data_IF_883762084093
#
_entry.id   IF_883762084093
#
_cell.length_a   1.000
_cell.length_b   1.000
_cell.length_c   1.000
_cell.angle_alpha   90.00
_cell.angle_beta   90.00
_cell.angle_gamma   90.00
#
_symmetry.space_group_name_H-M   'P 1'
#
loop_
_entity.id
_entity.type
_entity.pdbx_description
1 polymer ?
#
# COMPACT_ATOMS: atom_id res chain seq x y z
N UNK A 1 20.28 -13.76 -62.95
CA UNK A 1 20.22 -12.67 -62.96
C UNK A 1 18.98 -12.56 -61.71
N UNK A 2 18.63 -13.35 -61.21
CA UNK A 2 18.08 -13.46 -59.68
C UNK A 2 19.30 -12.87 -58.15
N UNK A 3 20.74 -13.81 -58.75
CA UNK A 3 21.35 -13.25 -57.19
C UNK A 3 21.93 -12.29 -57.28
N UNK A 4 22.16 -11.03 -58.35
CA UNK A 4 22.69 -9.99 -58.05
C UNK A 4 21.63 -8.71 -57.22
N UNK A 5 20.22 -8.74 -58.21
CA UNK A 5 19.09 -8.15 -57.07
C UNK A 5 19.26 -8.73 -55.94
N UNK A 6 19.45 -10.12 -55.13
CA UNK A 6 19.68 -10.15 -53.49
C UNK A 6 20.33 -9.45 -52.94
N UNK A 7 21.50 -9.04 -53.74
CA UNK A 7 23.13 -8.47 -52.70
C UNK A 7 22.38 -7.00 -52.74
N UNK A 8 21.75 -6.27 -53.76
CA UNK A 8 21.50 -4.87 -53.50
C UNK A 8 20.15 -4.68 -51.93
N UNK A 9 19.88 -5.75 -51.30
CA UNK A 9 18.56 -5.45 -50.73
C UNK A 9 18.79 -5.90 -49.52
N UNK A 10 20.29 -6.73 -49.27
CA UNK A 10 21.06 -6.71 -48.01
C UNK A 10 21.30 -5.48 -47.43
N UNK A 11 20.28 -4.77 -46.84
CA UNK A 11 20.56 -4.14 -45.31
C UNK A 11 21.67 -4.49 -44.72
N UNK A 12 22.48 -3.28 -44.89
CA UNK A 12 23.71 -3.81 -43.92
C UNK A 12 22.84 -3.20 -42.70
N UNK A 13 22.47 -4.15 -41.99
CA UNK A 13 22.50 -4.00 -40.64
C UNK A 13 23.66 -3.05 -39.96
N UNK A 14 23.25 -2.00 -39.16
CA UNK A 14 24.70 -1.76 -38.62
C UNK A 14 25.01 -2.68 -37.70
N UNK A 15 26.21 -2.60 -37.55
CA UNK A 15 27.18 -3.67 -36.76
C UNK A 15 27.01 -3.05 -35.73
N UNK A 16 26.33 -3.94 -34.86
CA UNK A 16 25.83 -3.17 -32.91
C UNK A 16 27.56 -3.27 -32.68
N UNK A 17 27.89 -2.28 -32.41
CA UNK A 17 29.25 -1.94 -31.37
C UNK A 17 28.64 -2.42 -30.22
N UNK A 18 28.98 -3.48 -29.43
CA UNK A 18 28.65 -3.86 -28.34
C UNK A 18 29.36 -2.95 -27.80
N UNK A 19 28.75 -1.93 -27.43
CA UNK A 19 29.59 -0.94 -26.56
C UNK A 19 28.97 -1.25 -25.05
N UNK A 20 30.64 -1.60 -24.29
CA UNK A 20 30.49 -2.83 -22.80
C UNK A 20 30.90 -1.61 -22.01
N UNK A 21 29.76 -0.77 -21.79
CA UNK A 21 30.01 0.58 -20.51
C UNK A 21 30.13 0.01 -19.00
N UNK A 22 30.64 0.53 -17.82
CA UNK A 22 30.41 0.10 -17.14
C UNK A 22 29.17 1.09 -15.96
N UNK A 23 28.49 0.97 -15.05
CA UNK A 23 27.55 1.29 -14.51
C UNK A 23 28.02 2.54 -14.28
N UNK A 24 29.10 3.16 -13.90
CA UNK A 24 29.40 4.59 -13.50
C UNK A 24 29.82 5.29 -14.39
N UNK A 25 29.65 5.08 -15.82
CA UNK A 25 29.81 5.28 -17.04
C UNK A 25 28.88 5.90 -17.62
N UNK A 26 27.56 5.12 -17.55
CA UNK A 26 26.59 5.16 -18.42
C UNK A 26 25.68 6.44 -18.07
N UNK A 27 25.81 7.32 -16.97
CA UNK A 27 25.67 9.10 -17.26
C UNK A 27 25.87 9.66 -18.11
N UNK A 28 27.16 9.85 -18.15
CA UNK A 28 27.94 10.32 -18.94
C UNK A 28 27.62 10.13 -20.40
N UNK A 29 27.81 8.91 -20.79
CA UNK A 29 27.61 8.47 -22.28
C UNK A 29 25.85 8.86 -22.73
N UNK A 30 25.00 9.11 -21.67
CA UNK A 30 23.55 9.22 -21.84
C UNK A 30 23.68 10.77 -22.29
N UNK A 31 24.19 11.77 -21.43
CA UNK A 31 24.38 12.96 -21.58
C UNK A 31 24.98 13.21 -23.05
N UNK A 32 26.23 12.94 -23.34
CA UNK A 32 26.98 12.23 -25.02
C UNK A 32 26.21 12.15 -25.74
N UNK A 33 25.33 11.59 -25.63
CA UNK A 33 24.00 10.93 -26.83
C UNK A 33 23.12 11.67 -26.71
N UNK A 34 21.93 12.44 -25.96
CA UNK A 34 21.43 12.79 -25.75
C UNK A 34 21.54 14.55 -26.72
N UNK A 35 23.17 15.25 -26.46
CA UNK A 35 23.82 16.40 -27.42
C UNK A 35 24.06 15.55 -28.82
N UNK A 36 24.40 14.52 -29.15
CA UNK A 36 24.44 14.21 -30.53
C UNK A 36 23.20 13.96 -31.02
N UNK A 37 22.22 13.59 -30.31
CA UNK A 37 20.80 13.43 -31.50
C UNK A 37 20.19 14.58 -31.43
N UNK A 38 20.52 15.93 -30.53
CA UNK A 38 20.57 17.29 -30.78
C UNK A 38 21.34 17.55 -31.74
N UNK A 39 22.78 17.12 -31.69
CA UNK A 39 23.37 17.54 -33.04
C UNK A 39 22.63 16.89 -34.45
N UNK A 40 22.79 15.66 -34.46
CA UNK A 40 21.44 14.77 -35.52
C UNK A 40 20.87 15.38 -36.17
N UNK A 41 19.56 15.83 -34.97
CA UNK A 41 18.53 16.93 -35.84
C UNK A 41 18.86 18.25 -36.48
N UNK A 42 19.55 18.88 -35.68
CA UNK A 42 20.21 19.50 -35.75
C UNK A 42 20.30 19.59 -37.91
N UNK A 43 21.55 19.43 -37.76
CA UNK A 43 22.23 18.56 -39.36
C UNK A 43 21.39 18.49 -40.54
N UNK A 44 20.12 17.00 -39.99
CA UNK A 44 18.91 16.74 -40.61
C UNK A 44 18.08 18.03 -40.49
N UNK A 45 17.73 18.31 -40.30
CA UNK A 45 16.92 19.75 -40.74
C UNK A 45 17.23 20.57 -41.03
N UNK A 46 18.46 21.03 -41.91
CA UNK A 46 18.94 22.11 -42.75
C UNK A 46 18.49 22.11 -43.68
N UNK A 47 18.74 20.99 -44.37
CA UNK A 47 18.39 20.50 -45.95
C UNK A 47 16.78 20.63 -46.15
N UNK A 48 15.71 20.34 -45.49
CA UNK A 48 14.47 20.48 -45.37
C UNK A 48 13.84 22.00 -44.88
N UNK A 49 14.87 22.60 -44.49
CA UNK A 49 14.33 23.64 -43.64
C UNK A 49 14.75 24.87 -45.07
N UNK A 50 16.00 24.34 -45.93
CA UNK A 50 15.91 25.35 -46.81
C UNK A 50 15.05 24.78 -48.11
N UNK A 51 14.74 23.78 -48.24
CA UNK A 51 13.94 23.55 -49.79
C UNK A 51 12.47 24.20 -49.02
N UNK A 52 11.43 24.03 -47.65
CA UNK A 52 10.62 25.38 -47.45
C UNK A 52 10.68 26.53 -47.81
N UNK A 53 12.40 27.07 -47.61
CA UNK A 53 12.01 28.43 -47.71
C UNK A 53 11.80 28.74 -49.43
N UNK A 54 12.91 28.06 -50.09
CA UNK A 54 12.58 27.90 -51.25
C UNK A 54 11.10 27.62 -52.08
N UNK A 55 10.75 27.28 -51.27
CA UNK A 55 9.40 27.00 -51.84
C UNK A 55 8.49 27.63 -51.35
N UNK A 56 8.69 28.41 -50.30
CA UNK A 56 8.03 29.79 -50.14
C UNK A 56 8.03 30.72 -50.53
N UNK A 57 9.19 31.10 -51.05
CA UNK A 57 10.06 32.11 -51.87
C UNK A 57 9.05 32.05 -53.10
N UNK A 58 9.47 30.90 -53.81
CA UNK A 58 9.00 30.48 -55.37
C UNK A 58 7.12 31.04 -55.36
N UNK A 59 6.75 30.25 -54.20
CA UNK A 59 5.20 30.77 -53.81
C UNK A 59 4.71 32.46 -53.90
N UNK A 60 5.64 33.37 -53.05
CA UNK A 60 5.90 34.69 -53.15
C UNK A 60 5.69 35.36 -54.53
N UNK A 61 6.95 34.29 -55.39
CA UNK A 61 7.02 34.77 -56.41
C UNK A 61 6.49 34.67 -57.94
N UNK A 62 5.33 33.70 -57.29
CA UNK A 62 4.41 33.06 -58.62
C UNK A 62 2.85 34.29 -57.68
N UNK A 63 2.80 34.13 -56.34
CA UNK A 63 1.49 35.44 -56.05
C UNK A 63 1.76 36.50 -56.43
N UNK A 64 3.29 37.17 -56.54
CA UNK A 64 3.61 38.61 -57.26
C UNK A 64 3.45 38.74 -58.44
N UNK A 65 4.21 37.80 -59.32
CA UNK A 65 3.64 37.71 -61.01
C UNK A 65 1.89 37.92 -60.96
N UNK A 66 1.01 36.76 -60.74
CA UNK A 66 -0.35 36.63 -60.76
C UNK A 66 -1.10 38.44 -60.27
N UNK A 67 -0.25 39.20 -60.00
CA UNK A 67 -1.38 40.41 -59.89
C UNK A 67 -1.00 41.07 -60.55
N UNK A 68 -0.36 41.33 -62.01
CA UNK A 68 0.13 41.90 -63.38
C UNK A 68 0.04 40.90 -64.16
N UNK A 69 -0.35 39.61 -64.57
CA UNK A 69 -0.63 39.05 -65.46
C UNK A 69 -1.96 39.08 -65.80
N UNK A 70 -1.92 39.50 -67.55
CA UNK A 70 -3.34 39.21 -68.01
C UNK A 70 -3.89 37.99 -67.72
N UNK A 71 -4.94 37.67 -67.47
CA UNK A 71 -5.79 36.38 -67.38
C UNK A 71 -5.80 35.51 -69.27
N UNK A 72 -6.43 34.89 -69.50
CA UNK A 72 -6.63 34.14 -70.65
C UNK A 72 -8.20 34.24 -71.22
N UNK A 73 -7.38 34.82 -72.42
CA UNK A 73 -9.10 35.87 -72.88
C UNK A 73 -10.01 35.27 -73.48
N UNK A 74 -9.75 33.32 -73.83
CA UNK A 74 -10.22 32.38 -74.39
C UNK A 74 -11.57 32.31 -73.51
N UNK A 75 -11.37 32.43 -71.99
CA UNK A 75 -12.60 32.22 -71.52
C UNK A 75 -13.77 32.65 -71.37
N UNK A 76 -14.96 31.80 -71.05
CA UNK A 76 -16.13 32.23 -71.07
C UNK A 76 -16.53 33.43 -69.79
N UNK A 77 -17.04 34.62 -70.34
CA UNK A 77 -17.04 36.02 -69.55
C UNK A 77 -17.76 35.71 -68.15
N UNK A 78 -18.66 34.84 -67.90
CA UNK A 78 -18.87 35.23 -66.71
C UNK A 78 -17.67 33.88 -65.94
N UNK A 79 -17.13 33.36 -66.18
CA UNK A 79 -15.73 33.00 -65.27
C UNK A 79 -14.96 34.01 -65.16
N UNK A 80 -15.17 34.76 -66.48
CA UNK A 80 -13.48 35.70 -66.52
C UNK A 80 -14.04 36.60 -65.31
N UNK A 81 -15.80 37.14 -65.26
CA UNK A 81 -15.75 38.08 -64.43
C UNK A 81 -15.62 37.34 -62.87
N UNK A 82 -16.14 36.34 -62.60
CA UNK A 82 -16.40 35.40 -61.53
C UNK A 82 -14.13 35.34 -60.97
N UNK A 83 -13.28 35.20 -61.82
CA UNK A 83 -12.17 35.25 -61.49
C UNK A 83 -11.32 36.35 -61.40
N UNK A 84 -11.67 37.76 -61.74
CA UNK A 84 -11.72 39.22 -61.65
C UNK A 84 -12.09 39.22 -60.12
N UNK A 85 -13.09 38.79 -59.19
CA UNK A 85 -13.44 39.01 -58.41
C UNK A 85 -12.27 38.27 -56.97
N UNK A 86 -12.21 37.07 -57.95
CA UNK A 86 -11.49 35.94 -57.05
C UNK A 86 -10.33 36.74 -56.63
N UNK A 87 -9.51 37.11 -57.91
CA UNK A 87 -7.93 37.15 -57.86
C UNK A 87 -7.55 38.08 -56.78
N UNK A 88 -7.84 39.54 -56.17
CA UNK A 88 -7.50 40.51 -55.16
C UNK A 88 -7.63 39.61 -54.18
N UNK A 89 -8.72 38.77 -53.96
CA UNK A 89 -8.75 38.22 -52.40
C UNK A 89 -8.18 37.05 -52.38
N UNK A 90 -7.60 36.03 -53.41
CA UNK A 90 -6.82 35.06 -53.16
C UNK A 90 -5.50 35.64 -53.52
N UNK A 91 -5.09 36.40 -53.85
CA UNK A 91 -3.33 36.86 -53.68
C UNK A 91 -3.25 37.98 -52.52
N UNK A 92 -4.16 38.90 -51.87
CA UNK A 92 -4.68 38.94 -50.82
C UNK A 92 -3.93 37.95 -49.43
N UNK A 93 -4.53 36.90 -49.54
CA UNK A 93 -5.00 35.89 -48.42
C UNK A 93 -3.47 35.38 -48.62
N UNK A 94 -2.86 34.89 -49.69
CA UNK A 94 -1.54 34.48 -49.83
C UNK A 94 -0.72 35.41 -49.48
N UNK A 95 -0.56 36.51 -49.99
CA UNK A 95 0.33 37.23 -48.86
C UNK A 95 0.61 37.50 -47.74
N UNK A 96 -0.95 37.47 -46.85
CA UNK A 96 -0.65 37.86 -45.67
C UNK A 96 -0.73 36.10 -45.07
N UNK A 97 -0.79 34.74 -45.43
CA UNK A 97 -0.30 33.69 -45.00
C UNK A 97 1.27 33.92 -45.40
N UNK A 98 1.68 34.10 -46.44
CA UNK A 98 3.37 33.75 -46.72
C UNK A 98 4.00 35.36 -46.32
N UNK A 99 3.33 36.21 -45.69
CA UNK A 99 4.46 37.23 -44.43
C UNK A 99 4.79 36.37 -43.15
N UNK A 100 4.42 35.02 -43.19
CA UNK A 100 5.06 34.26 -42.02
C UNK A 100 6.29 34.30 -42.58
N UNK A 101 7.36 34.35 -41.10
CA UNK A 101 8.66 33.56 -42.08
C UNK A 101 9.03 32.29 -40.49
N UNK A 102 8.75 31.28 -41.44
CA UNK A 102 9.29 29.96 -40.15
C UNK A 102 11.19 30.62 -39.92
N UNK A 103 10.91 30.49 -38.92
CA UNK A 103 12.49 30.37 -38.10
C UNK A 103 12.51 29.89 -36.41
N UNK A 104 13.85 29.71 -35.71
CA UNK A 104 13.96 28.77 -34.53
C UNK A 104 14.27 27.79 -34.74
N UNK A 105 14.13 26.70 -33.98
CA UNK A 105 14.87 25.72 -33.93
C UNK A 105 13.81 24.41 -34.54
N UNK A 106 14.35 23.26 -35.42
CA UNK A 106 13.70 22.46 -35.98
C UNK A 106 12.19 22.59 -35.81
N UNK A 107 11.74 22.26 -34.51
CA UNK A 107 10.04 22.06 -34.15
C UNK A 107 9.60 23.33 -34.14
N UNK A 108 9.97 24.43 -34.04
CA UNK A 108 8.98 26.28 -33.87
C UNK A 108 9.33 25.65 -35.53
N UNK A 109 9.87 25.72 -36.45
CA UNK A 109 10.04 26.24 -37.56
C UNK A 109 8.91 25.20 -38.17
N UNK A 110 9.17 23.91 -38.18
CA UNK A 110 8.31 22.66 -38.73
C UNK A 110 6.74 23.32 -38.29
N UNK A 111 6.30 24.26 -37.18
CA UNK A 111 4.71 24.51 -36.71
C UNK A 111 4.65 25.51 -37.33
N UNK A 112 5.26 26.33 -37.80
CA UNK A 112 5.00 27.65 -38.71
C UNK A 112 5.07 27.20 -40.06
N UNK A 113 5.36 26.47 -40.64
CA UNK A 113 5.76 25.98 -41.89
C UNK A 113 4.02 25.44 -42.11
N UNK A 114 3.76 24.51 -40.98
CA UNK A 114 2.63 23.63 -41.39
C UNK A 114 1.44 24.49 -41.22
N UNK A 115 1.60 25.74 -40.27
CA UNK A 115 0.45 26.65 -40.46
C UNK A 115 -0.24 27.13 -41.72
N UNK A 116 1.38 27.80 -42.25
CA UNK A 116 1.00 28.22 -43.33
C UNK A 116 0.39 27.32 -44.61
N UNK A 117 1.16 25.92 -45.23
CA UNK A 117 0.60 24.76 -45.76
C UNK A 117 -0.57 25.17 -45.61
N UNK A 118 -1.07 24.72 -44.35
CA UNK A 118 -2.65 25.03 -44.00
C UNK A 118 -3.52 26.26 -44.55
N UNK A 119 -2.74 27.02 -44.34
CA UNK A 119 -3.51 28.46 -45.46
C UNK A 119 -3.25 28.56 -46.57
N UNK A 120 -2.72 28.34 -46.85
CA UNK A 120 -1.98 28.23 -48.49
C UNK A 120 -3.15 26.94 -49.22
N UNK A 121 -3.00 26.25 -48.79
CA UNK A 121 -4.03 24.97 -49.19
C UNK A 121 -5.28 25.61 -49.01
N UNK A 122 -5.83 26.23 -48.04
CA UNK A 122 -7.26 26.81 -47.92
C UNK A 122 -7.81 27.92 -48.49
N UNK A 123 -6.43 28.61 -49.30
CA UNK A 123 -6.62 29.92 -50.13
C UNK A 123 -6.63 29.33 -51.76
N UNK A 124 -6.05 27.84 -51.89
CA UNK A 124 -6.21 27.13 -52.76
C UNK A 124 -7.49 26.64 -53.24
N UNK A 125 -8.17 26.04 -52.41
CA UNK A 125 -9.26 25.32 -52.32
C UNK A 125 -10.09 26.02 -52.55
N UNK A 126 -10.26 27.06 -51.68
CA UNK A 126 -11.30 28.29 -51.66
C UNK A 126 -11.56 29.12 -53.14
N UNK A 127 -11.26 30.40 -53.42
CA UNK A 127 -10.49 31.46 -54.27
C UNK A 127 -10.15 30.83 -55.34
N UNK A 128 -8.81 29.89 -54.83
CA UNK A 128 -7.69 29.35 -56.41
C UNK A 128 -8.50 28.44 -57.39
N UNK A 129 -9.86 27.99 -56.95
CA UNK A 129 -10.33 26.92 -57.34
C UNK A 129 -11.15 27.44 -59.16
N UNK A 130 -11.22 29.00 -58.66
CA UNK A 130 -12.19 29.52 -59.78
C UNK A 130 -10.82 30.44 -60.41
N UNK A 131 -9.91 30.27 -60.24
CA UNK A 131 -8.28 30.85 -60.84
C UNK A 131 -7.80 30.41 -61.72
N UNK A 132 -8.19 28.64 -61.76
CA UNK A 132 -7.27 27.33 -62.33
C UNK A 132 -7.86 27.71 -64.12
N UNK A 133 -8.90 28.38 -64.26
CA UNK A 133 -9.59 28.10 -66.12
C UNK A 133 -9.08 29.70 -66.39
N UNK A 134 -8.61 30.86 -65.69
CA UNK A 134 -8.07 32.15 -66.63
C UNK A 134 -6.60 32.35 -65.94
N UNK A 135 -5.91 31.62 -65.12
CA UNK A 135 -4.81 31.68 -64.86
C UNK A 135 -4.16 30.12 -64.37
N UNK A 136 -4.02 29.30 -65.35
CA UNK A 136 -3.68 27.66 -65.49
C UNK A 136 -2.80 27.65 -65.27
N UNK A 137 -1.51 28.18 -65.77
CA UNK A 137 0.08 27.92 -65.56
C UNK A 137 0.41 28.40 -64.57
N UNK A 138 -0.08 29.59 -63.97
CA UNK A 138 0.38 30.14 -62.06
C UNK A 138 -0.04 29.58 -61.67
N UNK A 139 -1.37 28.20 -61.69
CA UNK A 139 -1.97 27.79 -60.65
C UNK A 139 -1.49 26.09 -60.67
N UNK A 140 -1.12 26.10 -62.24
CA UNK A 140 0.13 24.60 -61.91
C UNK A 140 1.30 24.57 -61.12
N UNK A 141 1.70 26.14 -61.28
CA UNK A 141 2.70 26.60 -60.55
C UNK A 141 2.71 26.86 -59.01
N UNK A 142 2.07 27.27 -58.75
CA UNK A 142 1.66 27.24 -57.27
C UNK A 142 1.45 25.39 -56.66
N UNK A 143 0.30 24.95 -57.26
CA UNK A 143 0.30 23.56 -57.07
C UNK A 143 1.42 22.60 -56.80
N UNK A 144 2.98 23.00 -57.66
CA UNK A 144 3.68 22.37 -57.74
C UNK A 144 4.40 23.26 -56.46
N UNK A 145 4.39 24.36 -56.14
CA UNK A 145 5.33 24.93 -54.99
C UNK A 145 4.61 24.11 -53.64
N UNK A 146 3.27 24.23 -53.98
CA UNK A 146 2.96 23.66 -52.44
C UNK A 146 3.22 22.06 -52.49
N UNK A 147 3.33 21.34 -53.27
CA UNK A 147 4.11 20.10 -53.41
C UNK A 147 5.26 19.81 -52.98
N UNK A 148 6.05 20.93 -53.03
CA UNK A 148 7.77 21.02 -52.62
C UNK A 148 7.29 21.49 -51.15
N UNK A 149 6.69 22.27 -50.82
CA UNK A 149 6.49 22.79 -48.93
C UNK A 149 6.39 21.48 -48.54
N UNK A 150 5.11 20.86 -48.97
CA UNK A 150 4.83 19.58 -48.04
C UNK A 150 5.79 18.08 -48.18
N UNK A 151 6.72 18.33 -49.15
CA UNK A 151 7.78 17.35 -48.91
C UNK A 151 8.49 17.49 -48.11
N UNK A 152 9.32 18.63 -48.06
CA UNK A 152 10.44 19.71 -47.05
C UNK A 152 9.50 19.30 -45.67
N UNK A 153 8.41 19.62 -45.56
CA UNK A 153 7.44 19.68 -44.75
C UNK A 153 7.69 18.13 -43.42
N UNK A 154 7.49 16.88 -44.81
CA UNK A 154 7.32 15.25 -44.70
C UNK A 154 8.67 15.53 -43.91
N UNK A 155 9.87 15.42 -44.75
CA UNK A 155 10.83 15.35 -44.55
C UNK A 155 11.57 15.85 -42.91
N UNK A 156 11.18 17.44 -42.84
CA UNK A 156 11.31 17.68 -41.55
C UNK A 156 10.72 16.60 -40.57
N UNK A 157 9.34 16.49 -40.53
CA UNK A 157 8.82 15.54 -39.74
C UNK A 157 9.41 14.41 -39.27
N UNK A 158 9.56 14.00 -40.08
CA UNK A 158 10.92 12.88 -40.15
C UNK A 158 12.18 12.41 -39.38
N UNK A 159 12.53 13.36 -39.82
CA UNK A 159 14.08 14.27 -38.86
C UNK A 159 13.26 14.23 -37.21
N UNK A 160 12.80 15.10 -36.94
CA UNK A 160 12.35 15.65 -35.59
C UNK A 160 11.67 14.41 -34.83
N UNK A 161 10.73 13.27 -35.47
CA UNK A 161 10.31 12.01 -35.08
C UNK A 161 11.64 11.03 -34.63
N UNK A 162 12.12 11.11 -35.84
CA UNK A 162 13.98 10.22 -34.98
C UNK A 162 14.56 10.47 -33.78
N UNK A 163 14.24 12.03 -33.65
CA UNK A 163 15.12 12.37 -32.64
C UNK A 163 14.50 12.63 -31.62
N UNK A 164 13.19 12.58 -31.61
CA UNK A 164 12.39 12.44 -30.22
C UNK A 164 12.38 10.90 -29.68
N UNK A 165 12.35 9.87 -30.58
CA UNK A 165 12.32 8.85 -30.55
C UNK A 165 13.97 8.05 -29.73
N UNK A 166 14.62 8.73 -30.23
CA UNK A 166 16.35 8.65 -29.50
C UNK A 166 16.04 9.04 -28.45
N UNK A 167 15.26 10.79 -28.01
CA UNK A 167 15.38 11.63 -26.46
C UNK A 167 14.74 10.18 -25.84
N UNK A 168 13.44 10.15 -26.15
CA UNK A 168 12.46 8.98 -25.52
C UNK A 168 13.38 7.90 -24.74
N UNK A 169 14.08 6.78 -25.98
CA UNK A 169 15.11 6.14 -25.47
C UNK A 169 15.60 6.51 -24.35
N UNK A 170 16.60 7.42 -24.55
CA UNK A 170 17.37 7.93 -23.45
C UNK A 170 16.92 8.20 -22.23
N UNK A 171 16.39 9.44 -22.15
CA UNK A 171 14.90 9.48 -20.79
C UNK A 171 15.11 7.85 -20.22
N UNK A 172 14.57 6.72 -20.87
CA UNK A 172 13.91 5.71 -20.52
C UNK A 172 15.14 5.19 -19.59
N UNK A 173 16.14 4.69 -20.33
CA UNK A 173 17.39 4.04 -20.13
C UNK A 173 17.92 4.95 -18.73
N UNK A 174 18.08 6.49 -18.46
CA UNK A 174 18.02 7.27 -17.31
C UNK A 174 17.31 6.88 -16.30
N UNK A 175 15.86 7.03 -16.32
CA UNK A 175 14.92 6.68 -15.13
C UNK A 175 15.41 5.31 -14.48
N UNK A 176 15.27 4.24 -15.23
CA UNK A 176 15.82 2.90 -14.94
C UNK A 176 17.77 2.40 -14.41
N UNK A 177 18.19 3.89 -14.79
CA UNK A 177 19.45 4.04 -13.77
C UNK A 177 19.38 4.76 -12.61
N UNK A 178 18.38 5.42 -12.19
CA UNK A 178 18.13 6.10 -11.30
C UNK A 178 17.68 5.52 -10.05
N UNK A 179 16.74 4.53 -10.71
CA UNK A 179 15.48 3.99 -10.21
C UNK A 179 17.01 2.45 -9.59
N UNK A 180 17.76 2.20 -10.22
CA UNK A 180 18.71 1.11 -10.24
C UNK A 180 20.07 1.43 -8.92
N UNK A 181 20.16 3.09 -9.06
CA UNK A 181 20.94 3.77 -8.04
C UNK A 181 19.94 3.85 -6.47
N UNK A 182 18.87 4.18 -6.70
CA UNK A 182 17.80 4.10 -5.83
C UNK A 182 17.88 3.23 -4.67
N UNK A 183 17.57 1.55 -5.89
CA UNK A 183 17.27 0.37 -4.91
C UNK A 183 19.20 -0.02 -4.39
N UNK A 184 20.29 0.45 -5.00
CA UNK A 184 21.23 -0.01 -4.39
C UNK A 184 21.74 0.64 -2.95
N UNK A 185 21.33 1.73 -3.06
CA UNK A 185 21.39 2.74 -1.60
C UNK A 185 20.39 2.59 -0.56
N UNK A 186 19.36 1.87 -0.87
CA UNK A 186 18.14 1.06 -0.13
C UNK A 186 18.13 -0.43 0.16
N UNK A 187 19.05 -0.89 -0.62
CA UNK A 187 19.64 -2.28 0.00
C UNK A 187 20.85 -2.51 1.06
N UNK A 188 21.43 -1.27 1.09
CA UNK A 188 22.63 -0.67 1.77
C UNK A 188 22.55 -0.73 3.23
N UNK A 189 21.31 0.43 3.42
CA UNK A 189 20.38 1.04 4.15
C UNK A 189 19.67 -0.33 5.17
N UNK A 190 19.04 -1.62 4.75
CA UNK A 190 18.88 -2.61 4.92
C UNK A 190 19.23 -3.77 4.80
N UNK A 191 20.84 -3.75 4.37
CA UNK A 191 21.92 -4.20 5.01
C UNK A 191 21.91 -3.94 6.48
N UNK A 192 22.85 -3.09 6.83
CA UNK A 192 23.03 -1.80 7.98
C UNK A 192 21.96 -2.55 8.87
N UNK A 193 20.76 -2.07 8.90
CA UNK A 193 19.39 -2.20 10.05
C UNK A 193 19.58 -4.06 10.42
N UNK A 194 19.49 -4.92 9.19
CA UNK A 194 19.87 -6.35 9.66
C UNK A 194 20.46 -6.42 10.12
N UNK A 195 22.02 -6.58 10.31
CA UNK A 195 23.36 -6.52 11.19
C UNK A 195 22.82 -6.00 12.11
N UNK A 196 22.43 -4.58 12.56
CA UNK A 196 21.80 -4.08 13.86
C UNK A 196 20.48 -5.22 14.79
N UNK A 197 20.01 -4.91 14.11
CA UNK A 197 18.74 -6.47 14.50
C UNK A 197 19.43 -7.77 14.89
N UNK A 198 20.35 -8.25 14.31
CA UNK A 198 21.64 -9.39 14.47
C UNK A 198 21.66 -9.11 15.95
N UNK A 199 22.57 -7.99 16.27
CA UNK A 199 23.45 -7.96 16.89
C UNK A 199 22.74 -7.70 18.34
N UNK A 200 21.13 -7.47 18.27
CA UNK A 200 20.51 -7.00 19.06
C UNK A 200 20.10 -8.08 19.69
N UNK A 201 19.44 -9.05 18.68
CA UNK A 201 19.01 -10.68 18.84
C UNK A 201 19.99 -11.04 19.84
N UNK A 202 21.70 -11.45 19.07
CA UNK A 202 22.57 -12.12 19.95
C UNK A 202 22.55 -11.18 21.44
N UNK A 203 21.99 -10.15 21.68
CA UNK A 203 22.64 -9.65 23.28
C UNK A 203 21.42 -10.10 24.01
N UNK A 204 20.32 -10.28 23.60
CA UNK A 204 19.02 -10.09 24.29
C UNK A 204 19.54 -12.02 24.17
N UNK A 205 19.80 -13.12 23.36
CA UNK A 205 19.90 -14.28 23.55
C UNK A 205 20.77 -14.77 24.94
N UNK A 206 21.45 -13.84 24.96
CA UNK A 206 22.88 -13.83 26.05
C UNK A 206 21.94 -13.61 27.69
N UNK A 207 21.29 -12.27 27.73
CA UNK A 207 20.70 -11.90 28.35
C UNK A 207 19.83 -12.93 29.24
N UNK A 208 19.06 -13.57 28.26
CA UNK A 208 17.99 -14.60 28.77
C UNK A 208 18.90 -16.06 29.26
N UNK A 209 20.02 -16.03 28.44
CA UNK A 209 20.42 -17.38 29.01
C UNK A 209 20.94 -17.21 30.46
N UNK A 210 21.80 -15.73 30.89
CA UNK A 210 21.97 -15.35 31.79
C UNK A 210 21.18 -15.31 33.28
N UNK A 211 19.63 -15.15 32.86
CA UNK A 211 18.81 -14.90 33.49
C UNK A 211 18.24 -16.17 34.16
N UNK A 212 18.26 -17.08 32.57
CA UNK A 212 17.90 -18.55 33.10
C UNK A 212 18.84 -19.20 34.18
N UNK A 213 19.95 -19.16 34.05
CA UNK A 213 21.17 -19.85 34.61
C UNK A 213 20.99 -19.00 35.96
N UNK A 214 20.70 -17.83 36.27
CA UNK A 214 20.37 -17.32 37.66
C UNK A 214 19.23 -17.54 38.35
N UNK A 215 18.01 -18.16 37.54
CA UNK A 215 16.42 -18.35 37.89
C UNK A 215 16.86 -19.67 38.48
N UNK A 216 17.65 -20.56 37.52
CA UNK A 216 18.15 -22.48 38.30
C UNK A 216 18.96 -22.44 40.04
N UNK A 217 20.13 -21.26 39.60
CA UNK A 217 20.77 -21.00 40.61
C UNK A 217 19.88 -20.84 41.96
N UNK A 218 18.94 -19.76 41.83
CA UNK A 218 18.02 -19.59 42.83
C UNK A 218 17.28 -20.41 43.44
N UNK A 219 16.76 -21.48 42.55
CA UNK A 219 15.98 -22.48 42.94
C UNK A 219 16.86 -23.44 43.68
N UNK A 220 17.75 -23.42 43.11
CA UNK A 220 18.77 -25.13 44.20
C UNK A 220 19.08 -24.46 45.46
N UNK A 221 18.99 -23.11 45.75
CA UNK A 221 19.31 -22.20 47.07
C UNK A 221 18.64 -22.91 48.36
N UNK A 222 18.87 -23.25 49.34
CA UNK A 222 18.44 -24.08 50.52
C UNK A 222 16.87 -23.13 51.23
N UNK A 223 17.09 -21.68 50.88
CA UNK A 223 15.80 -21.00 50.96
C UNK A 223 14.54 -20.98 49.92
N UNK A 224 14.73 -21.57 49.04
CA UNK A 224 13.99 -21.69 48.24
C UNK A 224 13.30 -23.10 48.36
N UNK A 225 13.95 -24.06 48.50
CA UNK A 225 13.54 -25.25 48.90
C UNK A 225 12.73 -25.00 49.61
N UNK A 226 12.97 -24.29 50.88
CA UNK A 226 12.25 -24.40 52.48
C UNK A 226 11.08 -24.13 52.05
N UNK A 227 10.88 -22.24 51.01
CA UNK A 227 9.81 -21.93 51.19
C UNK A 227 8.84 -23.26 50.18
N UNK A 228 9.42 -24.05 49.31
CA UNK A 228 8.41 -24.92 48.63
C UNK A 228 8.01 -26.01 49.48
N UNK A 229 9.05 -26.14 50.53
CA UNK A 229 8.10 -27.27 51.82
C UNK A 229 7.33 -26.89 52.78
N UNK A 230 7.48 -25.12 52.67
CA UNK A 230 6.48 -24.83 54.02
C UNK A 230 5.21 -24.49 53.01
N UNK A 231 4.51 -24.37 51.75
CA UNK A 231 4.17 -23.53 50.86
C UNK A 231 3.51 -25.22 50.54
N UNK A 232 3.96 -26.55 50.86
CA UNK A 232 3.23 -27.59 50.75
C UNK A 232 2.36 -28.22 51.88
N UNK A 233 3.53 -27.59 53.79
CA UNK A 233 2.98 -28.16 54.61
C UNK A 233 1.37 -26.79 54.63
N UNK A 234 1.58 -26.00 54.32
CA UNK A 234 0.38 -24.93 54.66
C UNK A 234 -1.10 -25.62 53.59
N UNK A 235 -0.52 -26.33 52.63
CA UNK A 235 -1.44 -26.48 51.82
C UNK A 235 -2.36 -28.05 52.53
N UNK A 236 -1.34 -29.18 52.98
CA UNK A 236 -1.36 -29.81 53.72
C UNK A 236 -2.56 -29.41 55.00
N UNK A 237 -2.03 -28.34 55.33
CA UNK A 237 -3.24 -28.39 56.79
C UNK A 237 -4.19 -27.71 56.76
N UNK A 238 -4.25 -26.77 55.68
CA UNK A 238 -5.51 -26.31 55.08
C UNK A 238 -6.85 -27.43 54.64
N UNK A 239 -5.82 -28.34 53.79
CA UNK A 239 -7.01 -29.91 53.79
C UNK A 239 -7.24 -30.32 54.63
N UNK A 240 -6.53 -30.30 55.46
CA UNK A 240 -7.06 -31.29 57.17
C UNK A 240 -7.95 -30.19 57.92
N UNK A 241 -7.92 -28.80 58.03
CA UNK A 241 -8.80 -27.91 58.50
C UNK A 241 -9.91 -28.10 57.67
N UNK A 242 -10.29 -28.11 56.86
CA UNK A 242 -11.73 -28.55 55.65
C UNK A 242 -11.93 -29.39 56.03
N UNK A 243 -10.88 -30.60 56.51
CA UNK A 243 -11.56 -31.53 56.44
C UNK A 243 -11.90 -31.89 58.04
N UNK A 244 -11.68 -31.49 58.85
CA UNK A 244 -11.95 -31.10 60.15
C UNK A 244 -13.46 -30.69 60.48
N UNK A 245 -13.38 -29.52 59.54
CA UNK A 245 -14.38 -28.60 59.36
C UNK A 245 -15.75 -29.52 58.94
N UNK A 246 -15.76 -29.63 58.13
CA UNK A 246 -16.72 -30.63 57.57
C UNK A 246 -16.96 -31.62 58.56
N UNK A 247 -16.04 -32.20 59.01
CA UNK A 247 -16.27 -33.36 60.21
C UNK A 247 -17.24 -32.81 61.35
N UNK A 248 -16.66 -31.87 61.69
CA UNK A 248 -17.96 -31.04 62.95
C UNK A 248 -19.02 -31.09 61.82
N UNK A 249 -19.23 -30.55 61.01
CA UNK A 249 -20.43 -29.97 60.93
C UNK A 249 -21.45 -31.18 60.39
N UNK A 250 -20.83 -32.64 59.91
CA UNK A 250 -22.17 -33.56 59.84
C UNK A 250 -22.21 -34.06 61.00
N UNK A 251 -21.56 -33.72 62.49
CA UNK A 251 -21.35 -34.22 64.27
C UNK A 251 -23.22 -32.74 64.26
N UNK A 252 -22.63 -31.62 64.15
CA UNK A 252 -22.78 -30.57 64.97
C UNK A 252 -24.52 -30.88 64.46
N UNK A 253 -25.27 -30.43 63.10
CA UNK A 253 -26.13 -30.70 62.40
C UNK A 253 -27.35 -31.71 63.07
N UNK A 254 -26.75 -32.52 63.46
CA UNK A 254 -27.71 -33.97 63.97
C UNK A 254 -27.78 -33.81 65.39
N UNK A 255 -26.29 -33.51 66.32
CA UNK A 255 -26.65 -32.82 67.43
C UNK A 255 -27.94 -31.80 68.05
N UNK A 256 -27.71 -31.04 66.65
CA UNK A 256 -28.80 -29.47 67.12
C UNK A 256 -30.18 -29.85 67.06
N UNK A 257 -30.40 -31.06 66.03
CA UNK A 257 -31.65 -31.11 66.17
C UNK A 257 -32.16 -32.51 67.42
N UNK A 258 -31.35 -33.05 67.56
CA UNK A 258 -31.36 -34.29 68.80
C UNK A 258 -31.73 -33.29 70.24
N UNK A 259 -30.89 -32.43 70.31
CA UNK A 259 -30.82 -31.35 71.38
C UNK A 259 -32.43 -30.88 71.56
N UNK A 260 -32.96 -30.73 70.35
CA UNK A 260 -33.68 -29.29 70.30
C UNK A 260 -35.01 -30.19 70.12
N UNK A 261 -35.01 -31.58 70.12
CA UNK A 261 -36.16 -32.18 70.32
C UNK A 261 -36.22 -32.88 72.10
N UNK A 262 -34.74 -33.07 72.67
CA UNK A 262 -34.79 -33.60 73.93
C UNK A 262 -35.47 -32.28 74.84
N UNK A 263 -34.93 -30.77 74.48
CA UNK A 263 -35.58 -30.04 75.07
C UNK A 263 -36.78 -29.37 75.23
N UNK A 264 -37.77 -29.82 74.06
CA UNK A 264 -38.74 -29.86 74.01
C UNK A 264 -39.67 -30.94 75.18
N UNK A 265 -39.28 -31.76 74.97
CA UNK A 265 -39.44 -33.07 75.79
C UNK A 265 -39.34 -32.66 77.26
N UNK A 266 -38.30 -32.41 77.65
CA UNK A 266 -37.79 -32.26 78.74
C UNK A 266 -38.95 -30.57 79.41
N UNK A 267 -39.12 -29.67 78.84
CA UNK A 267 -40.12 -28.71 79.15
C UNK A 267 -41.59 -29.23 79.13
N UNK A 268 -41.98 -30.65 78.50
CA UNK A 268 -43.40 -31.11 78.23
C UNK A 268 -43.39 -32.17 79.85
N UNK A 269 -43.01 -32.51 80.09
CA UNK A 269 -42.75 -33.92 81.13
C UNK A 269 -42.17 -32.89 82.66
N UNK A 270 -41.74 -32.09 82.64
CA UNK A 270 -41.46 -30.53 83.84
C UNK A 270 -40.48 -31.29 84.18
N UNK A 271 -39.41 -31.86 83.48
CA UNK A 271 -37.95 -31.85 83.95
C UNK A 271 -36.93 -30.96 83.54
N UNK A 272 -37.65 -29.73 84.22
CA UNK A 272 -37.05 -28.30 84.12
C UNK A 272 -35.05 -28.68 84.52
N UNK A 273 -34.66 -29.12 85.23
CA UNK A 273 -33.01 -29.25 85.19
C UNK A 273 -32.16 -29.89 84.04
N UNK A 274 -33.75 -30.74 83.06
CA UNK A 274 -32.87 -30.92 81.91
C UNK A 274 -33.09 -30.45 80.70
N UNK A 275 -34.15 -29.57 80.64
CA UNK A 275 -34.45 -28.61 79.93
C UNK A 275 -33.33 -27.57 80.21
N UNK A 276 -33.08 -27.12 81.27
CA UNK A 276 -32.07 -26.05 81.24
C UNK A 276 -30.43 -26.25 80.61
N UNK A 277 -30.14 -27.13 81.55
CA UNK A 277 -28.83 -27.93 80.95
C UNK A 277 -29.03 -28.12 78.93
N UNK A 278 -29.78 -28.56 78.46
CA UNK A 278 -29.95 -28.56 77.38
C UNK A 278 -29.88 -27.55 76.10
N UNK A 279 -30.63 -26.19 76.81
CA UNK A 279 -30.67 -24.94 76.42
C UNK A 279 -29.46 -24.17 76.59
N UNK A 280 -28.83 -24.44 77.16
CA UNK A 280 -27.44 -23.85 77.69
C UNK A 280 -26.69 -24.72 76.65
N UNK A 281 -26.52 -25.81 75.78
CA UNK A 281 -26.09 -26.36 74.45
C UNK A 281 -26.25 -25.76 73.31
N UNK A 282 -27.90 -25.80 73.26
CA UNK A 282 -27.70 -25.02 72.40
C UNK A 282 -27.38 -23.73 72.21
N UNK A 283 -27.37 -22.89 73.36
CA UNK A 283 -27.34 -21.43 73.34
C UNK A 283 -25.87 -21.45 73.29
N UNK A 284 -24.86 -22.28 73.45
CA UNK A 284 -23.96 -22.64 73.44
C UNK A 284 -23.39 -22.63 71.81
N UNK A 285 -24.13 -23.35 71.08
CA UNK A 285 -24.29 -23.77 69.47
C UNK A 285 -24.80 -22.58 68.14
N UNK A 286 -25.83 -21.81 69.17
CA UNK A 286 -25.99 -20.18 68.33
C UNK A 286 -25.18 -19.40 68.41
N UNK A 287 -24.72 -19.09 69.61
CA UNK A 287 -23.92 -17.60 70.25
C UNK A 287 -22.23 -18.08 70.40
N UNK A 288 -22.04 -19.09 69.61
CA UNK A 288 -20.38 -19.30 69.98
C UNK A 288 -19.20 -18.41 69.61
N UNK A 289 -18.76 -18.29 70.52
CA UNK A 289 -17.76 -17.25 70.35
C UNK A 289 -16.11 -17.95 69.56
N UNK A 290 -15.65 -17.91 68.88
CA UNK A 290 -14.22 -18.45 68.05
C UNK A 290 -13.33 -18.99 69.56
N UNK A 291 -13.45 -20.11 69.52
CA UNK A 291 -12.02 -20.28 70.68
C UNK A 291 -12.63 -21.49 71.96
N UNK A 292 -14.41 -21.21 72.04
CA UNK A 292 -14.74 -21.89 73.61
C UNK A 292 -15.13 -23.23 73.28
N UNK A 293 -13.78 -24.20 72.72
CA UNK A 293 -14.51 -25.82 72.30
C UNK A 293 -14.63 -26.37 73.82
N UNK A 294 -13.65 -25.59 74.66
CA UNK A 294 -14.04 -26.62 75.51
C UNK A 294 -15.25 -26.46 76.31
N UNK A 295 -15.36 -25.25 76.20
CA UNK A 295 -16.65 -25.02 76.88
C UNK A 295 -17.97 -25.96 76.60
N UNK A 296 -18.27 -25.77 75.55
CA UNK A 296 -18.91 -26.77 74.49
C UNK A 296 -19.03 -28.03 74.65
N UNK A 297 -17.96 -28.33 74.89
CA UNK A 297 -17.90 -30.28 75.06
C UNK A 297 -17.87 -30.36 76.76
N UNK A 298 -18.08 -29.86 77.42
CA UNK A 298 -18.14 -29.84 78.96
C UNK A 298 -19.91 -29.67 79.21
N UNK A 299 -20.25 -28.56 78.12
CA UNK A 299 -22.13 -28.63 78.25
C UNK A 299 -22.51 -30.08 77.06
N UNK A 300 -21.96 -30.28 76.86
CA UNK A 300 -22.52 -31.72 75.91
C UNK A 300 -22.49 -32.79 76.55
N UNK A 301 -21.46 -32.93 77.43
CA UNK A 301 -21.18 -33.64 78.74
C UNK A 301 -22.16 -33.93 79.11
N UNK A 302 -22.40 -32.64 79.88
CA UNK A 302 -23.50 -32.36 81.18
C UNK A 302 -25.22 -32.83 80.47
N UNK A 303 -25.55 -32.46 79.25
CA UNK A 303 -26.35 -32.77 78.45
C UNK A 303 -26.63 -33.95 77.99
N UNK A 304 -25.93 -34.69 77.92
CA UNK A 304 -25.67 -35.97 77.39
C UNK A 304 -26.59 -37.16 78.55
N UNK A 305 -26.12 -37.19 79.46
CA UNK A 305 -27.06 -38.25 80.32
C UNK A 305 -28.62 -37.94 80.25
N UNK A 306 -28.97 -37.04 80.25
CA UNK A 306 -30.91 -36.81 80.10
C UNK A 306 -30.86 -36.79 78.59
N UNK A 307 -30.43 -36.36 77.85
CA UNK A 307 -31.16 -37.20 76.48
C UNK A 307 -30.81 -38.63 76.39
N UNK A 308 -29.53 -39.07 76.96
CA UNK A 308 -29.66 -40.79 76.63
C UNK A 308 -31.09 -41.28 77.21
N UNK A 309 -31.00 -40.59 78.59
CA UNK A 309 -32.47 -41.03 79.33
C UNK A 309 -33.73 -41.00 78.76
N UNK A 310 -33.75 -39.89 78.00
CA UNK A 310 -35.18 -39.57 76.86
C UNK A 310 -35.17 -40.39 75.67
N UNK A 311 -34.03 -41.19 75.33
CA UNK A 311 -34.16 -42.13 74.08
C UNK A 311 -34.14 -43.29 74.77
N UNK A 312 -33.49 -44.10 75.96
CA UNK A 312 -33.30 -44.71 76.49
C UNK A 312 -35.16 -45.20 76.63
N UNK A 313 -35.87 -44.60 77.65
CA UNK A 313 -37.38 -44.02 78.01
C UNK A 313 -37.52 -44.52 76.62
N UNK A 314 -37.82 -43.95 75.48
CA UNK A 314 -38.42 -43.76 74.16
C UNK A 314 -39.41 -42.68 73.63
N UNK A 315 -39.23 -42.00 74.69
CA UNK A 315 -39.55 -40.18 74.92
C UNK A 315 -38.96 -39.78 73.73
N UNK A 316 -37.31 -39.66 73.20
CA UNK A 316 -37.25 -39.19 72.52
C UNK A 316 -36.50 -40.42 71.21
N UNK A 317 -37.47 -40.14 70.12
CA UNK A 317 -37.54 -41.06 68.62
C UNK A 317 -36.71 -40.69 67.91
N UNK A 318 -35.44 -41.04 67.85
CA UNK A 318 -33.90 -40.54 66.77
C UNK A 318 -34.97 -41.55 65.53
N UNK A 319 -34.89 -40.55 64.56
CA UNK A 319 -36.09 -41.11 63.15
C UNK A 319 -34.67 -40.83 62.24
N UNK A 320 -33.71 -40.07 61.87
CA UNK A 320 -32.35 -40.37 60.93
C UNK A 320 -30.77 -41.07 61.19
N UNK A 321 -30.40 -42.16 60.39
CA UNK A 321 -29.21 -42.72 60.47
C UNK A 321 -27.86 -41.89 61.36
N UNK A 322 -27.45 -40.37 60.97
CA UNK A 322 -26.85 -39.65 61.52
C UNK A 322 -27.44 -39.45 62.82
N UNK A 323 -28.61 -39.34 63.27
CA UNK A 323 -28.78 -38.96 64.74
C UNK A 323 -28.58 -40.46 65.65
N UNK A 324 -28.54 -41.61 64.87
CA UNK A 324 -28.63 -42.82 65.42
C UNK A 324 -27.12 -43.05 65.67
N UNK A 325 -26.24 -43.00 65.29
CA UNK A 325 -25.07 -42.56 65.24
C UNK A 325 -24.71 -42.05 66.52
N UNK A 326 -24.83 -40.81 66.21
CA UNK A 326 -24.41 -39.81 67.43
C UNK A 326 -24.98 -40.29 69.10
N UNK A 327 -25.74 -40.82 68.75
CA UNK A 327 -26.79 -41.17 70.68
C UNK A 327 -26.89 -42.82 70.26
#
# INVERSE_FOLDING_TARGET
>A
MFKQLRDLFKRTEPVEENLKLSFEELPAWLDAREEEIGRELSDAAKPPQEAIRSALDNLREIVARMKTTEGNEEVHPRLRDISKKALPQFTKSMTQILSRDPSGDPETFYATAAEILKGVLRAVKGQGKYLSALYPDEMKEVRAAIRELGRGINTLTEAITRARTGQQQVEEVRRAYESLVRIREENVAVFAEIQKSREAIEGIGGKIRETEEGLAALKLRPDYTKKDEVEKKIRELKDLEDKIEREILTLRNPSLHVFSKAEKIARKTGNNAAATTINRVLDAYANRPSGDEENLVRLIEAAMPATLAMVRQGDLVLKNQDEIRLF
#
